data_IF_684719518804
#
_entry.id   IF_684719518804
#
_cell.length_a   1.000
_cell.length_b   1.000
_cell.length_c   1.000
_cell.angle_alpha   90.00
_cell.angle_beta   90.00
_cell.angle_gamma   90.00
#
_symmetry.space_group_name_H-M   'P 1'
#
loop_
_entity.id
_entity.type
_entity.pdbx_description
1 polymer ?
#
# COMPACT_ATOMS: atom_id res chain seq x y z
N UNK A 1 -7.61 8.65 7.87
CA UNK A 1 -6.38 8.01 6.46
C UNK A 1 -5.56 7.10 6.82
N UNK A 2 -5.33 6.01 5.63
CA UNK A 2 -4.03 5.37 5.66
C UNK A 2 -3.09 5.41 4.40
N UNK A 3 -1.59 5.37 4.99
CA UNK A 3 -0.59 6.18 4.02
C UNK A 3 0.70 5.32 4.02
N UNK A 4 0.92 4.51 3.19
CA UNK A 4 2.38 3.85 3.14
C UNK A 4 2.91 5.12 3.01
N UNK A 5 4.37 4.71 4.55
CA UNK A 5 5.42 6.02 4.35
C UNK A 5 6.20 5.70 3.81
N UNK A 6 6.89 5.49 2.76
CA UNK A 6 8.45 5.17 1.91
C UNK A 6 9.58 5.43 2.90
N UNK A 7 10.66 4.32 2.57
CA UNK A 7 11.50 4.30 3.83
C UNK A 7 11.34 3.94 5.40
N UNK A 8 10.54 3.70 5.91
CA UNK A 8 9.89 4.18 7.41
C UNK A 8 10.07 2.76 7.76
N UNK A 9 9.50 1.76 6.85
CA UNK A 9 9.37 0.70 7.46
C UNK A 9 7.44 0.64 8.33
N UNK A 10 6.38 1.43 7.63
CA UNK A 10 5.78 2.01 8.79
C UNK A 10 4.40 2.39 7.46
N UNK A 11 3.20 2.05 8.13
CA UNK A 11 2.15 2.34 7.37
C UNK A 11 1.70 3.19 8.61
N UNK A 12 1.25 4.61 8.25
CA UNK A 12 0.58 5.32 9.47
C UNK A 12 -1.17 5.70 9.01
N UNK A 13 -1.78 5.39 10.42
CA UNK A 13 -3.14 5.45 9.92
C UNK A 13 -3.28 7.11 11.18
N UNK A 14 -4.27 7.57 10.26
CA UNK A 14 -4.46 8.63 10.75
C UNK A 14 -5.98 8.70 11.26
N UNK A 15 -6.35 9.01 12.22
CA UNK A 15 -7.89 8.96 13.08
C UNK A 15 -8.86 10.46 12.57
N UNK A 16 -9.91 10.34 12.46
CA UNK A 16 -10.72 11.46 12.33
C UNK A 16 -10.46 12.71 12.81
N UNK A 17 -10.21 12.67 14.23
CA UNK A 17 -9.38 13.59 15.43
C UNK A 17 -8.68 13.78 15.16
N UNK A 18 -7.59 13.57 14.46
CA UNK A 18 -5.73 13.54 13.86
C UNK A 18 -5.15 13.18 14.40
N UNK A 19 -5.57 12.16 15.56
CA UNK A 19 -4.13 11.62 16.01
C UNK A 19 -3.59 10.41 14.87
N UNK A 20 -2.78 10.08 15.40
CA UNK A 20 -1.40 9.41 14.49
C UNK A 20 -1.28 7.63 15.00
N UNK A 21 -1.57 6.71 14.72
CA UNK A 21 -1.12 5.87 15.01
C UNK A 21 0.16 5.02 13.86
N UNK A 22 0.87 4.17 13.96
CA UNK A 22 1.85 3.71 13.06
C UNK A 22 1.60 2.09 12.98
N UNK A 23 2.20 1.35 12.39
CA UNK A 23 1.78 0.27 12.12
C UNK A 23 3.22 -0.43 11.08
N UNK A 24 4.17 -1.11 12.36
CA UNK A 24 5.16 -1.92 11.57
C UNK A 24 5.15 -2.80 10.22
N UNK A 25 6.19 -2.41 9.67
CA UNK A 25 6.25 -3.51 8.60
C UNK A 25 7.13 -4.29 8.56
N UNK A 26 7.87 -5.00 8.00
CA UNK A 26 9.48 -5.71 8.38
C UNK A 26 9.95 -5.64 7.35
N UNK A 27 9.66 -4.55 6.62
CA UNK A 27 10.84 -4.14 5.53
C UNK A 27 10.39 -2.45 5.23
N UNK A 28 11.78 -1.48 5.03
CA UNK A 28 11.79 -0.44 4.71
C UNK A 28 10.82 0.31 3.76
N UNK A 29 11.04 0.10 2.53
CA UNK A 29 10.19 0.29 1.29
C UNK A 29 8.38 -0.34 0.96
N UNK A 30 7.76 0.72 2.26
CA UNK A 30 6.19 0.29 2.26
C UNK A 30 5.99 1.70 0.76
N UNK A 31 5.39 0.95 -0.22
CA UNK A 31 4.70 1.45 -1.36
C UNK A 31 3.76 1.94 -1.66
N UNK A 32 2.48 1.07 -1.26
CA UNK A 32 0.86 1.22 -1.74
C UNK A 32 0.36 -0.11 -0.37
N UNK A 33 -1.16 0.90 -0.06
CA UNK A 33 -2.21 0.23 0.11
C UNK A 33 -3.35 -0.44 0.50
N UNK A 34 -4.19 -1.14 -0.36
CA UNK A 34 -5.83 -1.19 -0.23
C UNK A 34 -6.45 -2.31 0.93
N UNK A 35 -7.61 -1.59 1.13
CA UNK A 35 -8.91 -2.19 1.73
C UNK A 35 -9.19 -3.64 0.92
N UNK A 36 -9.05 -4.90 0.98
CA UNK A 36 -9.87 -5.67 0.27
C UNK A 36 -10.71 -6.97 1.46
N UNK A 37 -10.18 -7.94 0.66
CA UNK A 37 -10.83 -9.37 1.20
C UNK A 37 -12.70 -9.39 1.51
N UNK A 38 -13.11 -10.66 1.97
CA UNK A 38 -14.59 -10.32 1.58
C UNK A 38 -15.32 -9.50 2.62
N UNK A 39 -15.00 -8.75 3.65
CA UNK A 39 -16.04 -7.90 4.36
C UNK A 39 -15.07 -6.52 4.01
N UNK A 40 -14.05 -6.12 3.63
CA UNK A 40 -13.14 -5.13 3.29
C UNK A 40 -12.17 -4.53 4.36
N UNK A 41 -11.96 -5.83 5.10
CA UNK A 41 -11.42 -5.52 6.34
C UNK A 41 -10.04 -5.76 6.43
N UNK A 42 -9.31 -6.65 5.29
CA UNK A 42 -7.73 -7.14 5.05
C UNK A 42 -7.47 -5.80 4.35
N UNK A 43 -6.36 -5.16 4.94
CA UNK A 43 -5.37 -3.91 4.78
C UNK A 43 -4.24 -4.96 3.73
N UNK A 44 -4.22 -4.80 2.50
CA UNK A 44 -2.97 -5.47 1.83
C UNK A 44 -2.10 -4.14 1.58
N UNK A 45 -0.83 -4.63 2.08
CA UNK A 45 0.50 -3.39 1.70
C UNK A 45 1.34 -4.05 0.68
N UNK A 46 1.94 -3.31 -0.06
CA UNK A 46 2.84 -3.56 -1.16
C UNK A 46 4.22 -2.75 -0.58
N UNK A 47 5.74 -4.03 -0.67
CA UNK A 47 6.56 -3.25 -0.20
C UNK A 47 7.75 -3.35 -1.73
N UNK A 48 8.64 -2.44 -1.48
CA UNK A 48 9.57 -2.78 -2.57
C UNK A 48 10.96 -3.33 -1.77
N UNK A 49 10.79 -4.20 -0.47
CA UNK A 49 11.60 -4.72 0.18
C UNK A 49 12.85 -3.89 0.93
N UNK A 50 13.70 -4.10 1.71
CA UNK A 50 15.09 -3.24 2.13
C UNK A 50 15.78 -2.41 1.16
N UNK A 51 16.31 -3.25 0.18
CA UNK A 51 16.90 -2.51 -1.10
C UNK A 51 16.57 -2.58 -2.00
N UNK A 52 14.96 -2.23 -2.19
CA UNK A 52 14.51 -2.17 -3.83
C UNK A 52 14.80 -0.79 -4.31
N UNK A 53 15.12 0.51 -3.28
CA UNK A 53 14.80 1.80 -3.88
C UNK A 53 16.10 1.63 -4.47
N UNK A 54 17.24 1.22 -4.03
CA UNK A 54 18.94 1.56 -3.99
C UNK A 54 19.29 0.92 -5.43
N UNK A 55 19.11 -0.80 -5.52
CA UNK A 55 18.71 -1.76 -7.02
C UNK A 55 18.23 -1.00 -7.83
N UNK A 56 17.10 -0.39 -8.11
CA UNK A 56 16.49 0.09 -8.94
C UNK A 56 17.71 1.67 -9.57
N UNK A 57 17.50 2.30 -8.56
CA UNK A 57 18.54 3.25 -8.75
C UNK A 57 20.09 3.47 -9.62
N UNK A 58 20.70 2.17 -9.42
CA UNK A 58 21.67 1.56 -9.70
C UNK A 58 21.38 0.56 -11.23
N UNK A 59 20.25 0.82 -11.73
CA UNK A 59 19.94 0.20 -12.34
C UNK A 59 19.50 -1.63 -12.54
N UNK A 60 19.99 -1.73 -11.22
CA UNK A 60 19.56 -3.87 -11.34
C UNK A 60 18.01 -3.91 -10.91
N UNK A 61 18.19 -4.83 -10.79
CA UNK A 61 16.33 -5.74 -10.30
C UNK A 61 16.27 -5.70 -8.76
N UNK A 62 15.57 -5.20 -8.09
CA UNK A 62 15.61 -5.55 -6.48
C UNK A 62 15.80 -6.81 -6.62
N UNK A 63 16.18 -7.13 -4.97
CA UNK A 63 16.62 -8.75 -4.60
C UNK A 63 14.60 -8.93 -4.31
N UNK A 64 14.72 -10.24 -4.00
CA UNK A 64 13.18 -10.75 -3.69
C UNK A 64 13.14 -10.72 -2.17
N UNK A 65 13.15 -9.36 -2.11
CA UNK A 65 12.57 -8.95 -0.67
C UNK A 65 11.38 -8.20 -0.84
N UNK A 66 11.06 -7.45 -1.83
CA UNK A 66 10.16 -7.35 -1.99
C UNK A 66 8.53 -7.98 -2.26
N UNK A 67 7.90 -8.15 -1.06
CA UNK A 67 6.82 -8.54 -1.13
C UNK A 67 4.92 -7.87 -0.97
N UNK A 68 3.95 -8.65 -0.67
CA UNK A 68 2.91 -8.11 -0.39
C UNK A 68 2.53 -8.86 1.01
N UNK A 69 2.14 -7.49 1.99
CA UNK A 69 2.01 -8.05 3.75
C UNK A 69 0.16 -8.10 3.47
N UNK A 70 -0.25 -8.67 4.43
CA UNK A 70 -1.73 -8.71 5.02
C UNK A 70 -2.06 -8.55 6.22
N UNK A 71 -2.81 -7.75 6.63
CA UNK A 71 -3.10 -7.70 8.28
C UNK A 71 -4.75 -7.26 8.12
N UNK A 72 -5.53 -7.92 9.41
CA UNK A 72 -6.48 -8.00 9.53
C UNK A 72 -7.09 -6.44 10.12
N UNK A 73 -8.33 -5.58 9.93
CA UNK A 73 -8.27 -4.46 10.37
C UNK A 73 -9.33 -4.40 11.09
N UNK A 74 -10.11 -3.84 12.32
CA UNK A 74 -11.03 -3.53 12.86
C UNK A 74 -11.71 -2.47 12.47
N UNK A 75 -11.31 -2.06 11.35
CA UNK A 75 -11.70 -0.98 10.68
C UNK A 75 -11.78 -1.28 9.81
N UNK A 76 -13.30 -1.56 8.63
CA UNK A 76 -13.33 -1.56 7.14
C UNK A 76 -12.77 -0.39 6.11
N UNK A 77 -12.01 -1.16 5.00
CA UNK A 77 -12.29 0.16 3.89
C UNK A 77 -13.58 0.44 3.47
N UNK A 78 -13.55 1.10 2.51
CA UNK A 78 -14.52 1.79 1.98
C UNK A 78 -14.77 0.56 0.22
N UNK A 79 -15.74 0.36 -0.38
CA UNK A 79 -15.90 0.23 -1.37
C UNK A 79 -15.30 0.86 -2.57
N UNK A 80 -13.94 0.74 -3.19
CA UNK A 80 -13.69 1.75 -4.26
C UNK A 80 -14.64 1.20 -5.54
N UNK A 81 -15.28 2.07 -5.67
CA UNK A 81 -16.08 1.52 -7.67
C UNK A 81 -14.93 1.82 -8.33
N UNK A 82 -14.97 0.14 -9.29
CA UNK A 82 -14.26 0.35 -10.89
C UNK A 82 -14.13 1.78 -11.21
N UNK A 83 -12.94 2.19 -11.57
CA UNK A 83 -12.78 3.55 -12.38
C UNK A 83 -12.96 3.34 -13.78
N UNK A 84 -14.41 3.78 -13.96
CA UNK A 84 -14.35 3.55 -15.71
C UNK A 84 -14.02 4.78 -16.62
N UNK A 85 -12.73 4.83 -16.90
CA UNK A 85 -12.16 6.00 -17.70
C UNK A 85 -12.71 5.63 -19.42
N UNK A 86 -13.28 6.78 -19.49
CA UNK A 86 -13.53 6.78 -21.00
C UNK A 86 -12.38 7.73 -22.21
N UNK A 87 -12.26 6.93 -22.49
CA UNK A 87 -10.72 7.25 -23.56
C UNK A 87 -11.28 7.86 -25.09
N UNK A 88 -10.64 8.76 -25.12
CA UNK A 88 -11.26 9.53 -26.61
C UNK A 88 -11.20 8.87 -27.68
N UNK A 89 -12.20 8.54 -28.65
CA UNK A 89 -11.98 8.26 -30.03
C UNK A 89 -12.72 6.55 -30.04
N UNK A 90 -12.50 5.91 -28.77
CA UNK A 90 -13.01 4.19 -28.67
C UNK A 90 -15.01 4.55 -28.78
N UNK A 91 -15.42 3.68 -29.68
CA UNK A 91 -16.49 3.91 -30.03
C UNK A 91 -17.13 2.49 -28.81
N UNK A 92 -17.99 2.23 -28.61
CA UNK A 92 -18.71 1.11 -27.52
C UNK A 92 -18.36 -0.42 -28.34
#
# INVERSE_FOLDING_TARGET
>A
VWIACFETGVVLRILPDGTREEIAVPVKNVTSLCFGGEDGRELFVATGGDEGLDALMNGKLPPKTASLYRLHCDTGGLAVPRTNFKLPGRRP
#
